data_IF_985418589067
#
_entry.id   IF_985418589067
#
_cell.length_a   1.000
_cell.length_b   1.000
_cell.length_c   1.000
_cell.angle_alpha   90.00
_cell.angle_beta   90.00
_cell.angle_gamma   90.00
#
_symmetry.space_group_name_H-M   'P 1'
#
loop_
_entity.id
_entity.type
_entity.pdbx_description
1 polymer ?
#
# COMPACT_ATOMS: atom_id res chain seq x y z
N UNK A 1 -57.38 48.33 -49.72
CA UNK A 1 -57.47 47.17 -49.20
C UNK A 1 -56.37 46.55 -49.01
N UNK A 2 -55.76 46.69 -47.63
CA UNK A 2 -54.27 45.90 -47.12
C UNK A 2 -54.60 44.51 -47.04
N UNK A 3 -53.80 43.11 -46.91
CA UNK A 3 -53.79 42.00 -46.59
C UNK A 3 -52.36 42.07 -45.71
N UNK A 4 -52.55 41.70 -44.80
CA UNK A 4 -51.22 41.07 -43.43
C UNK A 4 -50.96 39.63 -44.33
N UNK A 5 -49.76 39.73 -44.41
CA UNK A 5 -49.34 38.08 -44.16
C UNK A 5 -48.91 38.09 -42.75
N UNK A 6 -48.91 36.99 -42.09
CA UNK A 6 -49.05 36.92 -40.57
C UNK A 6 -47.81 35.14 -40.84
N UNK A 7 -46.44 35.37 -39.85
CA UNK A 7 -45.80 34.32 -40.02
C UNK A 7 -46.25 33.45 -38.97
N UNK A 8 -45.97 32.10 -38.99
CA UNK A 8 -46.43 30.82 -38.20
C UNK A 8 -44.80 30.27 -37.82
N UNK A 9 -44.43 30.07 -36.78
CA UNK A 9 -42.97 29.84 -36.36
C UNK A 9 -43.69 28.83 -35.58
N UNK A 10 -43.27 27.21 -35.94
CA UNK A 10 -43.67 26.23 -35.32
C UNK A 10 -42.25 26.05 -34.32
N UNK A 11 -42.64 25.79 -33.19
CA UNK A 11 -41.46 25.54 -31.92
C UNK A 11 -41.82 24.00 -31.59
N UNK A 12 -41.10 23.32 -31.86
CA UNK A 12 -40.86 22.03 -32.12
C UNK A 12 -40.37 21.96 -30.72
N UNK A 13 -41.47 21.42 -29.58
CA UNK A 13 -40.41 21.37 -28.45
C UNK A 13 -40.28 19.53 -28.24
N UNK A 14 -38.58 19.08 -27.79
CA UNK A 14 -37.76 18.57 -27.89
C UNK A 14 -38.43 17.94 -26.38
N UNK A 15 -39.05 16.82 -26.43
CA UNK A 15 -39.21 16.17 -25.34
C UNK A 15 -38.18 15.30 -24.70
N UNK A 16 -37.25 15.53 -23.89
CA UNK A 16 -36.21 14.73 -23.60
C UNK A 16 -36.65 13.27 -22.56
N UNK A 17 -36.63 12.36 -23.30
CA UNK A 17 -36.62 11.23 -22.52
C UNK A 17 -35.57 11.26 -21.63
N UNK A 18 -36.49 10.30 -20.09
CA UNK A 18 -35.32 9.94 -19.36
C UNK A 18 -34.69 9.01 -19.63
N UNK A 19 -33.10 9.50 -19.60
CA UNK A 19 -31.85 8.27 -20.13
C UNK A 19 -32.15 6.92 -18.79
N UNK A 20 -32.93 6.00 -19.38
CA UNK A 20 -32.72 4.98 -18.41
C UNK A 20 -30.94 4.69 -17.78
N UNK A 21 -30.70 4.26 -16.96
CA UNK A 21 -29.20 4.15 -16.21
C UNK A 21 -29.58 2.44 -17.26
N UNK A 22 -28.33 2.33 -17.13
CA UNK A 22 -27.78 0.82 -17.99
C UNK A 22 -28.13 0.08 -16.46
N UNK A 23 -28.31 -1.46 -16.52
CA UNK A 23 -28.37 -2.63 -15.32
C UNK A 23 -27.15 -2.21 -14.43
N UNK A 24 -27.41 -2.02 -13.32
CA UNK A 24 -26.50 -2.18 -12.31
C UNK A 24 -25.48 -3.61 -12.32
N UNK A 25 -26.13 -4.71 -12.76
CA UNK A 25 -25.93 -6.25 -12.57
C UNK A 25 -24.45 -6.18 -13.32
N UNK A 26 -23.39 -6.42 -13.22
CA UNK A 26 -22.07 -6.79 -13.47
C UNK A 26 -21.32 -6.05 -12.69
N UNK A 27 -19.75 -5.96 -13.85
CA UNK A 27 -18.53 -5.40 -13.12
C UNK A 27 -18.59 -4.25 -13.71
N UNK A 28 -17.79 -3.35 -12.56
CA UNK A 28 -17.55 -2.02 -13.01
C UNK A 28 -16.64 -1.69 -12.35
N UNK A 29 -15.41 -0.45 -12.95
CA UNK A 29 -14.21 0.14 -12.72
C UNK A 29 -14.13 0.97 -12.82
N UNK A 30 -13.38 1.58 -11.61
CA UNK A 30 -13.23 3.25 -11.16
C UNK A 30 -12.12 3.73 -10.77
N UNK A 31 -11.67 4.84 -10.37
CA UNK A 31 -10.66 4.96 -9.59
C UNK A 31 -11.02 5.74 -8.25
N UNK A 32 -10.29 5.45 -7.19
CA UNK A 32 -10.75 6.50 -6.50
C UNK A 32 -9.61 7.60 -6.14
N UNK A 33 -10.13 8.47 -6.02
CA UNK A 33 -8.87 10.02 -6.08
C UNK A 33 -8.08 9.62 -7.36
N UNK A 34 -8.69 9.22 -8.29
CA UNK A 34 -7.73 9.18 -9.34
C UNK A 34 -6.55 8.37 -9.92
N UNK A 35 -6.15 7.49 -8.55
CA UNK A 35 -4.67 6.77 -8.68
C UNK A 35 -5.45 5.43 -7.95
N UNK A 36 -5.82 5.35 -7.16
CA UNK A 36 -6.75 3.59 -6.50
C UNK A 36 -7.34 3.46 -7.25
N UNK A 37 -7.07 2.57 -8.66
CA UNK A 37 -8.72 1.50 -9.24
C UNK A 37 -9.06 0.43 -8.70
N UNK A 38 -10.19 0.51 -8.54
CA UNK A 38 -11.16 -0.34 -7.89
C UNK A 38 -12.02 -1.02 -8.97
N UNK A 39 -12.53 -2.16 -8.96
CA UNK A 39 -13.80 -2.90 -9.38
C UNK A 39 -14.59 -3.42 -8.58
N UNK A 40 -15.91 -2.88 -8.95
CA UNK A 40 -17.38 -3.13 -7.76
C UNK A 40 -17.73 -4.33 -8.55
N UNK A 41 -18.47 -5.43 -8.48
CA UNK A 41 -19.31 -6.77 -8.82
C UNK A 41 -20.59 -6.16 -8.33
N UNK A 42 -21.56 -5.84 -8.87
CA UNK A 42 -22.81 -6.07 -8.46
C UNK A 42 -23.92 -7.12 -9.24
N UNK A 43 -24.20 -7.68 -8.43
CA UNK A 43 -25.22 -9.08 -8.70
C UNK A 43 -26.55 -9.32 -7.98
N UNK A 44 -27.46 -9.96 -8.56
CA UNK A 44 -28.23 -10.18 -7.93
C UNK A 44 -28.60 -11.94 -6.98
N UNK A 45 -29.11 -12.04 -5.77
CA UNK A 45 -29.21 -13.10 -5.29
C UNK A 45 -30.47 -13.73 -6.11
N UNK A 46 -30.89 -14.95 -6.03
CA UNK A 46 -31.46 -16.19 -6.10
C UNK A 46 -33.31 -15.50 -5.71
N UNK A 47 -33.16 -14.52 -4.27
CA UNK A 47 -34.61 -13.86 -3.93
C UNK A 47 -34.17 -12.19 -4.41
N UNK A 48 -33.70 -12.05 -5.19
CA UNK A 48 -33.73 -10.76 -6.02
C UNK A 48 -33.53 -9.38 -5.44
N UNK A 49 -32.23 -10.17 -4.21
CA UNK A 49 -31.52 -8.83 -3.37
C UNK A 49 -30.31 -8.49 -3.94
N UNK A 50 -30.23 -7.17 -3.90
CA UNK A 50 -28.62 -6.93 -4.08
C UNK A 50 -27.39 -7.10 -3.47
N UNK A 51 -26.37 -7.48 -4.00
CA UNK A 51 -25.28 -7.78 -3.39
C UNK A 51 -24.00 -7.33 -4.04
N UNK A 52 -23.42 -6.95 -3.87
CA UNK A 52 -22.17 -6.49 -4.41
C UNK A 52 -20.25 -6.96 -3.36
N UNK A 53 -19.45 -7.17 -3.93
CA UNK A 53 -18.07 -7.13 -3.84
C UNK A 53 -17.17 -6.11 -4.35
N UNK A 54 -16.54 -5.83 -3.46
CA UNK A 54 -15.61 -4.30 -3.94
C UNK A 54 -13.70 -5.45 -3.72
N UNK A 55 -13.16 -5.16 -5.22
CA UNK A 55 -12.03 -5.08 -5.09
C UNK A 55 -11.07 -4.26 -5.37
N UNK A 56 -9.71 -4.62 -4.61
CA UNK A 56 -8.71 -3.15 -4.62
C UNK A 56 -7.48 -3.35 -4.96
N UNK A 57 -7.31 -4.13 -6.30
CA UNK A 57 -6.28 -5.09 -6.77
C UNK A 57 -4.95 -4.54 -6.25
N UNK A 58 -4.33 -3.19 -6.34
CA UNK A 58 -3.12 -2.75 -5.62
C UNK A 58 -2.90 -2.59 -4.07
N UNK A 59 -4.00 -3.33 -3.52
CA UNK A 59 -4.06 -3.48 -1.84
C UNK A 59 -4.22 -4.94 -1.63
N UNK A 60 -4.03 -5.99 -3.14
CA UNK A 60 -4.88 -7.12 -2.41
C UNK A 60 -5.85 -7.31 -2.03
N UNK A 61 -6.39 -6.24 -1.81
CA UNK A 61 -8.32 -6.08 -0.79
C UNK A 61 -9.36 -7.02 -1.81
N UNK A 62 -10.03 -7.80 -1.21
CA UNK A 62 -11.34 -8.04 -1.78
C UNK A 62 -12.53 -8.53 -0.89
N UNK A 63 -13.75 -7.63 -0.85
CA UNK A 63 -14.68 -7.45 -0.04
C UNK A 63 -15.72 -7.45 -0.13
N UNK A 64 -17.08 -7.95 0.29
CA UNK A 64 -18.02 -7.71 0.62
C UNK A 64 -18.47 -6.79 0.62
N UNK A 65 -19.51 -5.64 0.46
CA UNK A 65 -19.87 -4.15 0.89
C UNK A 65 -21.34 -4.55 1.33
N UNK A 66 -21.48 -3.79 2.35
CA UNK A 66 -22.77 -3.60 2.86
C UNK A 66 -23.90 -2.89 2.85
N UNK A 67 -24.96 -2.51 2.80
CA UNK A 67 -26.12 -1.58 2.31
C UNK A 67 -26.00 -1.23 1.21
N UNK A 68 -26.20 -2.10 0.04
CA UNK A 68 -26.15 -2.27 -1.18
C UNK A 68 -27.72 -1.92 -2.11
N UNK A 69 -27.77 -0.31 -2.41
CA UNK A 69 -28.65 0.26 -2.68
C UNK A 69 -28.55 -0.17 -4.38
N UNK A 70 -29.69 0.15 -5.39
CA UNK A 70 -29.67 0.22 -6.47
C UNK A 70 -31.54 0.20 -6.98
N UNK A 71 -31.03 1.36 -8.17
CA UNK A 71 -32.43 2.35 -7.90
C UNK A 71 -32.09 2.47 -9.63
N UNK A 72 -32.97 3.45 -10.42
CA UNK A 72 -32.84 3.55 -12.00
C UNK A 72 -32.23 4.25 -12.21
N UNK A 73 -31.69 5.40 -11.35
CA UNK A 73 -30.52 6.72 -11.37
C UNK A 73 -29.28 6.76 -10.41
N UNK A 74 -29.90 5.34 -9.58
CA UNK A 74 -28.14 5.82 -8.32
C UNK A 74 -28.08 4.20 -7.83
N UNK A 75 -27.02 4.28 -7.34
CA UNK A 75 -26.45 3.26 -6.83
C UNK A 75 -25.32 3.85 -5.47
N UNK A 76 -25.49 2.64 -4.55
CA UNK A 76 -24.91 2.94 -3.77
C UNK A 76 -24.34 1.86 -2.49
N UNK A 77 -23.41 1.95 -1.79
CA UNK A 77 -23.29 0.94 -0.63
C UNK A 77 -21.97 1.37 0.66
N UNK A 78 -22.04 0.52 1.50
CA UNK A 78 -21.16 0.30 2.54
C UNK A 78 -19.89 -0.10 2.70
N UNK A 79 -18.74 0.03 3.67
CA UNK A 79 -17.94 -0.54 4.27
C UNK A 79 -17.42 -0.24 5.22
N UNK A 80 -18.21 -1.13 6.42
CA UNK A 80 -18.50 -0.44 8.11
C UNK A 80 -17.03 -0.48 8.81
N UNK A 81 -16.31 -1.35 8.10
CA UNK A 81 -15.35 -2.03 8.78
C UNK A 81 -14.09 -1.02 8.63
N UNK A 82 -14.59 -0.24 7.10
CA UNK A 82 -13.74 0.41 6.60
C UNK A 82 -13.79 2.00 6.87
N UNK A 83 -15.31 2.58 7.83
CA UNK A 83 -15.88 3.41 7.82
C UNK A 83 -15.59 3.88 6.33
N UNK A 84 -16.17 3.38 5.05
CA UNK A 84 -16.55 3.89 3.82
C UNK A 84 -17.45 4.03 3.38
N UNK A 85 -17.83 4.57 2.66
CA UNK A 85 -19.05 4.88 1.96
C UNK A 85 -19.26 5.57 0.35
N UNK A 86 -19.93 4.81 -0.56
CA UNK A 86 -20.01 4.85 -2.04
C UNK A 86 -21.65 5.27 -2.22
N UNK A 87 -21.80 6.37 -3.19
CA UNK A 87 -22.93 7.06 -3.70
C UNK A 87 -23.08 7.26 -4.86
N UNK A 88 -23.86 7.17 -5.90
CA UNK A 88 -23.47 7.74 -7.61
C UNK A 88 -24.54 8.14 -7.95
N UNK A 89 -24.76 8.81 -9.25
CA UNK A 89 -25.67 8.74 -10.30
C UNK A 89 -25.61 8.62 -11.55
N UNK A 90 -26.58 7.93 -12.53
CA UNK A 90 -26.03 8.01 -13.18
C UNK A 90 -25.57 8.71 -14.70
N UNK A 91 -24.57 8.45 -14.90
CA UNK A 91 -24.61 9.64 -16.27
C UNK A 91 -24.40 9.07 -17.54
N UNK A 92 -25.45 9.63 -18.28
CA UNK A 92 -25.63 8.53 -20.48
C UNK A 92 -24.87 9.22 -20.72
N UNK A 93 -24.17 10.68 -20.92
CA UNK A 93 -23.38 10.87 -21.65
C UNK A 93 -21.81 10.13 -21.35
N UNK A 94 -21.43 10.34 -20.29
CA UNK A 94 -20.49 9.38 -20.11
C UNK A 94 -20.71 7.66 -20.14
N UNK A 95 -21.70 7.12 -19.92
CA UNK A 95 -21.86 5.71 -19.60
C UNK A 95 -21.15 5.25 -18.42
N UNK A 96 -21.67 6.22 -17.42
CA UNK A 96 -20.56 5.68 -16.15
C UNK A 96 -21.81 6.33 -14.53
N UNK A 97 -21.22 5.59 -13.64
CA UNK A 97 -21.94 6.23 -12.51
C UNK A 97 -21.15 7.05 -11.33
N UNK A 98 -21.33 8.45 -12.26
CA UNK A 98 -21.01 9.90 -11.47
C UNK A 98 -21.13 9.37 -9.98
N UNK A 99 -20.46 9.05 -8.85
CA UNK A 99 -20.20 9.01 -7.62
C UNK A 99 -18.92 9.39 -6.93
N UNK A 100 -19.12 9.57 -5.46
CA UNK A 100 -18.36 9.91 -4.57
C UNK A 100 -18.37 9.21 -3.58
N UNK A 101 -16.77 8.07 -3.70
CA UNK A 101 -16.23 7.84 -2.49
C UNK A 101 -15.66 8.22 -1.01
N UNK A 102 -16.45 7.95 0.05
CA UNK A 102 -15.85 8.68 1.38
C UNK A 102 -15.75 7.99 2.28
N UNK A 103 -14.52 8.20 2.79
CA UNK A 103 -13.64 7.22 3.52
C UNK A 103 -13.02 8.38 4.90
N UNK A 104 -13.17 8.95 5.94
CA UNK A 104 -12.99 10.01 6.14
C UNK A 104 -12.90 11.52 5.53
N UNK A 105 -12.27 11.40 4.65
CA UNK A 105 -12.41 12.44 3.09
C UNK A 105 -13.20 11.23 2.17
N UNK A 106 -13.71 12.71 1.44
CA UNK A 106 -14.57 12.41 0.22
C UNK A 106 -13.29 12.45 -1.19
N UNK A 107 -13.74 11.65 -2.35
CA UNK A 107 -12.88 11.83 -3.28
C UNK A 107 -13.93 11.20 -4.61
N UNK A 108 -13.61 11.38 -5.77
CA UNK A 108 -14.57 10.91 -6.59
C UNK A 108 -14.10 9.73 -6.96
N UNK A 109 -15.06 8.95 -7.47
CA UNK A 109 -14.99 7.65 -7.78
C UNK A 109 -16.05 7.46 -8.97
N UNK A 110 -16.08 7.42 -10.36
CA UNK A 110 -16.76 7.09 -11.49
C UNK A 110 -15.99 5.77 -11.79
N UNK A 111 -17.39 5.02 -12.29
CA UNK A 111 -17.44 3.54 -12.17
C UNK A 111 -18.06 2.95 -13.68
N UNK A 112 -17.10 3.25 -14.69
CA UNK A 112 -17.27 2.60 -16.27
C UNK A 112 -17.53 0.68 -16.50
N UNK A 113 -18.20 0.48 -16.73
CA UNK A 113 -18.74 -0.91 -17.00
C UNK A 113 -17.42 -1.69 -17.69
N UNK A 114 -17.41 -3.08 -17.21
CA UNK A 114 -15.94 -3.69 -18.10
C UNK A 114 -15.86 -4.94 -17.54
N UNK A 115 -15.67 -5.92 -18.55
CA UNK A 115 -15.45 -7.04 -18.31
C UNK A 115 -14.46 -7.63 -17.56
N UNK A 116 -13.14 -7.41 -17.52
CA UNK A 116 -12.23 -7.34 -16.99
C UNK A 116 -12.36 -7.45 -15.27
N UNK A 117 -12.76 -8.84 -14.35
CA UNK A 117 -11.67 -8.97 -12.78
C UNK A 117 -10.51 -8.28 -12.42
N UNK A 118 -10.44 -7.65 -11.78
CA UNK A 118 -9.38 -7.13 -10.64
C UNK A 118 -8.28 -8.10 -10.92
N UNK A 119 -7.25 -8.07 -11.55
CA UNK A 119 -6.21 -8.14 -11.64
C UNK A 119 -4.86 -7.42 -10.47
N UNK A 120 -4.10 -8.44 -9.83
CA UNK A 120 -3.36 -8.30 -8.88
C UNK A 120 -2.42 -7.56 -10.10
N UNK A 121 -1.58 -6.25 -9.08
CA UNK A 121 -0.45 -5.64 -9.92
C UNK A 121 0.70 -6.87 -10.25
N UNK A 122 1.19 -6.67 -11.30
CA UNK A 122 2.09 -7.53 -11.33
C UNK A 122 3.30 -6.82 -11.01
N UNK A 123 3.92 -7.22 -10.50
CA UNK A 123 5.44 -6.80 -9.97
C UNK A 123 7.12 -7.99 -10.37
N UNK A 124 6.59 -7.29 -12.00
CA UNK A 124 8.47 -7.76 -12.29
C UNK A 124 9.63 -7.70 -11.76
N UNK A 125 9.52 -6.92 -11.15
CA UNK A 125 10.83 -6.92 -10.23
C UNK A 125 11.17 -8.20 -9.25
N UNK A 126 10.31 -8.21 -8.78
CA UNK A 126 9.94 -9.80 -8.03
C UNK A 126 10.35 -10.67 -8.71
N UNK A 127 9.25 -11.03 -10.18
CA UNK A 127 9.94 -11.89 -11.43
C UNK A 127 11.43 -11.76 -11.49
N UNK A 128 11.75 -10.63 -11.71
CA UNK A 128 13.39 -10.72 -12.30
C UNK A 128 14.43 -11.04 -11.09
N UNK A 129 13.79 -10.58 -9.93
CA UNK A 129 14.67 -11.39 -8.65
C UNK A 129 14.87 -12.74 -8.76
N UNK A 130 13.98 -13.73 -8.68
CA UNK A 130 13.36 -14.86 -8.66
C UNK A 130 13.99 -15.75 -9.74
N UNK A 131 14.03 -14.92 -11.18
CA UNK A 131 14.84 -15.58 -12.69
C UNK A 131 15.94 -15.01 -12.78
N UNK A 132 16.97 -14.37 -11.85
CA UNK A 132 18.46 -14.31 -11.93
C UNK A 132 19.22 -14.93 -11.23
N UNK A 133 20.66 -15.30 -12.03
CA UNK A 133 21.47 -15.79 -10.82
C UNK A 133 21.69 -15.07 -10.31
N UNK A 134 21.59 -15.36 -8.90
CA UNK A 134 22.14 -15.11 -7.32
C UNK A 134 23.85 -15.00 -7.52
N UNK A 135 23.81 -13.31 -7.45
CA UNK A 135 25.57 -12.99 -7.04
C UNK A 135 25.86 -12.62 -5.84
N UNK A 136 25.09 -13.33 -4.84
CA UNK A 136 25.15 -12.78 -3.34
C UNK A 136 24.94 -13.55 -2.66
N UNK A 137 25.64 -14.34 -1.29
CA UNK A 137 24.80 -15.38 -0.70
C UNK A 137 23.75 -14.98 0.05
N UNK A 138 22.68 -15.47 0.29
CA UNK A 138 21.31 -15.22 0.85
C UNK A 138 21.34 -16.35 2.30
N UNK A 139 21.63 -15.90 3.51
CA UNK A 139 21.27 -16.74 4.68
C UNK A 139 20.32 -16.57 5.44
N UNK A 140 19.71 -17.46 6.21
CA UNK A 140 18.07 -17.37 7.37
C UNK A 140 19.36 -17.34 8.65
N UNK A 141 19.22 -15.93 9.26
CA UNK A 141 20.16 -15.29 10.26
C UNK A 141 18.95 -15.59 11.47
N UNK A 142 19.57 -15.47 13.00
CA UNK A 142 18.85 -14.98 14.02
C UNK A 142 19.46 -14.52 15.38
N UNK A 143 19.37 -13.14 15.43
CA UNK A 143 20.04 -12.16 16.61
C UNK A 143 19.32 -11.75 17.78
N UNK A 144 19.67 -11.27 18.82
CA UNK A 144 18.89 -11.32 19.98
C UNK A 144 19.26 -9.94 20.15
N UNK A 145 17.91 -8.85 21.13
CA UNK A 145 18.13 -8.25 21.63
C UNK A 145 17.87 -8.35 23.31
N UNK A 146 18.97 -8.40 23.29
CA UNK A 146 19.31 -8.81 24.84
C UNK A 146 18.42 -8.20 25.87
N UNK A 147 18.43 -6.53 25.80
CA UNK A 147 17.98 -5.49 26.66
C UNK A 147 16.82 -5.88 26.65
N UNK A 148 15.98 -6.89 25.91
CA UNK A 148 14.31 -6.88 26.00
C UNK A 148 14.19 -8.58 26.09
N UNK A 149 14.99 -9.42 25.85
CA UNK A 149 14.64 -10.73 25.77
C UNK A 149 13.98 -11.30 24.31
N UNK A 150 14.39 -10.36 23.21
CA UNK A 150 13.39 -10.66 21.97
C UNK A 150 14.34 -11.40 20.71
N UNK A 151 14.49 -12.50 20.67
CA UNK A 151 15.13 -13.44 19.28
C UNK A 151 13.84 -12.29 18.11
N UNK A 152 15.13 -11.90 17.58
CA UNK A 152 14.51 -11.65 16.07
C UNK A 152 15.17 -12.24 14.99
N UNK A 153 14.33 -12.72 13.91
CA UNK A 153 15.07 -13.39 12.81
C UNK A 153 15.06 -12.83 11.54
N UNK A 154 15.96 -13.23 10.35
CA UNK A 154 16.02 -12.40 9.54
C UNK A 154 17.08 -12.99 8.38
N UNK A 155 16.95 -12.12 7.33
CA UNK A 155 18.06 -12.97 6.55
C UNK A 155 19.26 -11.66 5.83
N UNK A 156 20.29 -12.34 6.06
CA UNK A 156 21.93 -11.51 6.09
C UNK A 156 22.28 -12.03 4.55
N UNK A 157 22.37 -11.01 3.67
CA UNK A 157 22.55 -10.94 2.19
C UNK A 157 24.29 -10.70 1.96
N UNK A 158 24.99 -11.16 1.50
CA UNK A 158 26.55 -10.97 1.36
C UNK A 158 27.02 -10.91 -0.30
N UNK A 159 27.55 -10.17 -0.28
CA UNK A 159 28.10 -9.91 -2.12
C UNK A 159 28.99 -11.12 -2.24
N UNK A 160 29.17 -11.41 -3.39
CA UNK A 160 30.69 -12.01 -3.79
C UNK A 160 31.80 -11.47 -3.63
N UNK A 161 32.78 -11.48 -3.78
CA UNK A 161 33.93 -11.08 -3.97
C UNK A 161 34.72 -10.97 -2.92
N UNK A 162 35.86 -10.07 -2.78
CA UNK A 162 36.30 -9.97 -1.34
C UNK A 162 35.82 -8.82 -0.61
N UNK A 163 35.74 -9.29 0.70
CA UNK A 163 35.59 -8.41 1.87
C UNK A 163 36.49 -7.47 2.34
N UNK A 164 36.01 -7.09 3.41
CA UNK A 164 35.03 -6.90 4.08
C UNK A 164 34.11 -5.72 3.32
N UNK A 165 32.67 -5.30 3.54
CA UNK A 165 31.96 -4.93 2.55
C UNK A 165 31.20 -4.08 3.14
N UNK A 166 30.71 -2.91 2.78
CA UNK A 166 29.70 -1.54 3.52
C UNK A 166 28.60 -2.19 3.71
N UNK A 167 27.75 -2.05 4.66
CA UNK A 167 26.69 -2.54 4.50
C UNK A 167 25.32 -2.01 5.57
N UNK A 168 24.19 -2.28 5.26
CA UNK A 168 23.25 -1.75 5.96
C UNK A 168 21.87 -2.38 6.55
N UNK A 169 21.33 -2.01 7.47
CA UNK A 169 20.07 -2.59 7.99
C UNK A 169 18.86 -1.98 7.69
N UNK A 170 18.21 -2.88 6.35
CA UNK A 170 16.58 -2.25 6.43
C UNK A 170 15.70 -2.50 7.84
N UNK A 171 15.28 -1.27 7.70
CA UNK A 171 13.87 -0.81 9.01
C UNK A 171 12.47 -0.84 7.98
N UNK A 172 11.67 -1.67 8.43
CA UNK A 172 10.31 -1.66 7.64
C UNK A 172 9.47 -0.83 8.86
N UNK A 173 8.61 -0.19 7.72
CA UNK A 173 7.50 0.55 8.50
C UNK A 173 6.80 0.33 9.42
N UNK A 174 5.43 0.97 9.54
CA UNK A 174 4.62 0.49 10.32
C UNK A 174 3.35 -0.87 10.21
N UNK A 175 2.80 -1.09 11.41
CA UNK A 175 2.55 -2.27 11.09
C UNK A 175 3.01 -3.76 11.16
N UNK A 176 2.49 -4.77 11.08
CA UNK A 176 2.62 -6.20 10.88
C UNK A 176 3.87 -6.57 10.02
N UNK A 177 4.99 -6.00 10.05
CA UNK A 177 5.71 -6.27 8.54
C UNK A 177 6.66 -7.05 8.46
N UNK A 178 7.02 -8.14 7.71
CA UNK A 178 8.05 -9.22 7.89
C UNK A 178 9.36 -8.70 7.07
N UNK A 179 10.17 -9.37 6.90
CA UNK A 179 11.73 -8.71 6.56
C UNK A 179 11.72 -8.23 5.07
N UNK A 180 10.88 -8.79 4.47
CA UNK A 180 10.73 -8.30 2.70
C UNK A 180 9.87 -6.90 3.04
N UNK A 181 9.83 -6.77 3.85
CA UNK A 181 8.55 -5.40 3.55
C UNK A 181 7.20 -5.29 3.17
N UNK A 182 6.61 -6.59 3.13
CA UNK A 182 5.33 -6.66 2.31
C UNK A 182 4.17 -6.20 2.91
N UNK A 183 3.77 -5.40 2.11
CA UNK A 183 2.45 -4.51 1.74
C UNK A 183 1.74 -4.75 0.52
N UNK A 184 0.93 -4.75 0.73
CA UNK A 184 0.06 -4.81 -0.83
C UNK A 184 0.12 -6.04 -1.64
N UNK A 185 1.02 -7.47 -1.20
CA UNK A 185 1.41 -8.11 -2.41
C UNK A 185 2.74 -7.46 -2.66
N UNK A 186 3.36 -6.69 -2.79
CA UNK A 186 4.69 -6.14 -2.95
C UNK A 186 5.79 -6.05 -2.07
N UNK A 187 7.20 -6.71 -1.94
CA UNK A 187 7.98 -6.81 -0.98
C UNK A 187 9.01 -5.91 -1.54
N UNK A 188 9.17 -4.39 -1.44
CA UNK A 188 9.74 -3.44 -1.31
C UNK A 188 11.10 -3.35 -0.51
N UNK A 189 11.62 -4.01 0.50
CA UNK A 189 12.69 -4.57 1.14
C UNK A 189 13.60 -5.23 0.45
N UNK A 190 12.80 -6.56 -0.14
CA UNK A 190 13.52 -7.50 -1.14
C UNK A 190 14.49 -6.42 -1.95
N UNK A 191 13.20 -6.02 -2.85
CA UNK A 191 13.88 -5.26 -3.96
C UNK A 191 15.20 -4.56 -3.93
N UNK A 192 15.31 -3.44 -3.14
CA UNK A 192 16.29 -2.92 -2.31
C UNK A 192 17.29 -3.57 -1.76
N UNK A 193 17.32 -5.07 -1.05
CA UNK A 193 18.16 -5.58 -0.61
C UNK A 193 18.48 -6.20 -2.13
N UNK A 194 17.82 -7.14 -2.89
CA UNK A 194 18.71 -7.31 -3.87
C UNK A 194 19.64 -6.30 -4.42
N UNK A 195 19.01 -5.87 -5.29
CA UNK A 195 20.01 -4.46 -5.63
C UNK A 195 20.97 -3.95 -5.34
N UNK A 196 21.28 -3.31 -3.95
CA UNK A 196 22.37 -3.24 -2.83
C UNK A 196 23.11 -4.81 -2.82
N UNK A 197 22.91 -5.57 -3.06
CA UNK A 197 23.51 -6.65 -2.97
C UNK A 197 24.41 -7.28 -3.95
N UNK A 198 23.71 -6.58 -5.36
CA UNK A 198 24.10 -6.43 -6.16
C UNK A 198 25.07 -6.14 -6.47
N UNK A 199 25.06 -4.53 -5.78
CA UNK A 199 26.22 -3.32 -5.69
C UNK A 199 27.39 -4.00 -5.09
N UNK A 200 27.71 -4.57 -4.04
CA UNK A 200 28.82 -4.69 -3.39
C UNK A 200 28.09 -4.73 -1.54
N UNK A 201 27.35 -3.85 -1.52
CA UNK A 201 26.81 -3.56 -0.27
C UNK A 201 26.04 -5.13 0.88
N UNK A 202 26.46 -5.05 1.85
CA UNK A 202 26.05 -6.46 2.57
C UNK A 202 24.62 -5.67 3.36
N UNK A 203 23.21 -6.84 3.02
CA UNK A 203 22.16 -6.08 3.64
C UNK A 203 21.92 -7.26 4.61
N UNK A 204 21.40 -6.34 5.53
CA UNK A 204 20.77 -7.08 7.10
C UNK A 204 18.93 -6.69 6.81
N UNK A 205 18.04 -7.97 6.46
CA UNK A 205 17.02 -7.50 7.12
C UNK A 205 16.06 -8.32 7.48
N UNK A 206 15.48 -8.22 8.82
CA UNK A 206 14.71 -8.91 9.70
C UNK A 206 13.08 -8.12 9.68
N UNK A 207 12.80 -9.69 9.91
CA UNK A 207 11.12 -9.61 10.51
C UNK A 207 11.14 -8.83 11.73
N UNK A 208 9.94 -8.03 11.67
CA UNK A 208 9.65 -7.10 12.92
C UNK A 208 9.31 -7.84 14.06
N UNK A 209 9.15 -7.15 15.29
CA UNK A 209 9.27 -8.19 16.45
C UNK A 209 7.25 -8.51 16.49
N UNK A 210 7.55 -9.86 16.99
CA UNK A 210 6.18 -10.40 16.77
C UNK A 210 5.65 -10.54 15.40
N UNK A 211 6.60 -10.71 14.69
CA UNK A 211 5.88 -11.10 13.14
C UNK A 211 7.13 -11.86 12.59
N UNK A 212 6.70 -13.05 11.38
CA UNK A 212 7.48 -13.81 10.63
C UNK A 212 7.84 -14.98 11.79
N UNK A 213 9.72 -15.18 11.87
CA UNK A 213 9.98 -16.47 12.96
C UNK A 213 10.42 -15.14 14.15
N UNK A 214 10.17 -13.66 14.30
CA UNK A 214 10.77 -13.05 15.28
C UNK A 214 10.09 -12.89 16.71
N UNK A 215 10.47 -13.02 17.38
CA UNK A 215 9.60 -13.36 18.95
C UNK A 215 8.91 -12.14 19.65
N UNK A 216 8.75 -12.23 20.60
CA UNK A 216 8.02 -10.70 21.44
C UNK A 216 6.52 -10.33 20.29
N UNK A 217 6.36 -9.35 21.34
CA UNK A 217 4.60 -8.78 20.62
C UNK A 217 5.38 -7.48 20.08
N UNK A 218 4.21 -7.56 19.11
CA UNK A 218 4.40 -5.99 18.38
C UNK A 218 3.30 -4.65 19.02
N UNK A 219 2.06 -5.64 19.55
CA UNK A 219 1.26 -4.38 20.12
C UNK A 219 1.46 -3.72 21.16
N UNK A 220 2.56 -4.48 22.02
CA UNK A 220 3.33 -3.36 23.35
C UNK A 220 4.43 -2.93 22.91
N UNK A 221 5.01 -2.89 21.80
CA UNK A 221 6.32 -1.93 21.90
C UNK A 221 5.95 -0.40 21.26
N UNK A 222 6.31 0.39 21.61
CA UNK A 222 6.82 1.90 21.05
C UNK A 222 7.89 1.70 20.22
N UNK A 223 8.22 2.69 19.72
CA UNK A 223 9.47 3.42 18.45
C UNK A 223 10.57 3.10 19.14
N UNK A 224 10.97 3.74 20.47
CA UNK A 224 12.31 2.99 21.13
C UNK A 224 12.17 1.77 21.09
N UNK A 225 11.10 0.71 21.46
CA UNK A 225 11.54 -0.31 21.57
C UNK A 225 11.76 -1.08 19.86
N UNK A 226 11.64 -0.56 19.01
CA UNK A 226 11.88 -1.00 17.41
C UNK A 226 12.94 -0.46 17.20
N UNK A 227 13.48 0.82 18.01
CA UNK A 227 14.97 1.34 17.91
C UNK A 227 15.85 0.65 17.94
N UNK A 228 15.45 -0.10 19.46
CA UNK A 228 16.73 -1.01 20.24
C UNK A 228 16.78 -2.72 19.43
N UNK A 229 15.44 -2.90 18.63
CA UNK A 229 15.91 -3.55 17.75
C UNK A 229 16.42 -3.93 16.98
N UNK A 230 16.77 -2.40 16.01
CA UNK A 230 17.52 -2.31 15.03
C UNK A 230 18.80 -1.97 15.57
N UNK A 231 18.76 -1.75 16.12
CA UNK A 231 20.48 -1.29 16.86
C UNK A 231 20.92 -2.55 17.49
N UNK A 232 19.84 -4.17 17.77
CA UNK A 232 20.71 -5.65 17.80
C UNK A 232 20.90 -5.78 16.42
N UNK A 233 20.07 -5.24 15.70
CA UNK A 233 20.67 -5.80 13.74
C UNK A 233 21.91 -5.05 13.52
N UNK A 234 22.45 -3.42 13.91
CA UNK A 234 23.47 -3.22 13.76
C UNK A 234 24.65 -3.84 14.46
N UNK A 235 24.45 -4.18 15.52
CA UNK A 235 25.42 -5.04 16.47
C UNK A 235 25.37 -6.20 15.86
N UNK A 236 24.61 -7.63 15.52
CA UNK A 236 24.89 -8.35 14.71
C UNK A 236 25.41 -7.93 13.51
N UNK A 237 25.65 -7.27 12.49
CA UNK A 237 26.45 -6.61 11.10
C UNK A 237 27.84 -6.25 11.48
N UNK A 238 27.98 -5.91 12.86
CA UNK A 238 29.61 -5.36 13.48
C UNK A 238 30.03 -6.43 14.05
N UNK A 239 29.43 -7.43 14.16
CA UNK A 239 30.46 -9.09 14.65
C UNK A 239 30.26 -9.51 13.25
N UNK A 240 30.19 -9.38 12.24
CA UNK A 240 30.26 -10.17 11.10
C UNK A 240 31.93 -9.54 10.88
N UNK A 241 32.37 -10.98 10.52
CA UNK A 241 33.55 -10.61 9.46
C UNK A 241 33.85 -10.41 7.85
N UNK A 242 32.24 -10.49 7.56
CA UNK A 242 32.16 -9.76 6.06
C UNK A 242 31.78 -8.45 6.17
N UNK A 243 31.79 -7.66 7.09
CA UNK A 243 31.26 -6.62 7.12
C UNK A 243 32.78 -5.73 7.61
N UNK A 244 32.77 -4.02 6.82
CA UNK A 244 33.60 -3.34 7.36
C UNK A 244 32.74 -2.05 8.42
N UNK A 245 33.41 -2.47 9.81
CA UNK A 245 32.35 -1.95 11.00
C UNK A 245 32.41 -0.33 10.89
N UNK A 246 33.29 0.34 9.98
CA UNK A 246 33.23 1.41 9.55
C UNK A 246 32.71 2.08 8.77
N UNK A 247 31.74 1.09 7.52
CA UNK A 247 30.90 1.46 6.95
C UNK A 247 29.68 0.96 6.84
N UNK A 248 29.38 1.02 7.69
CA UNK A 248 27.36 0.20 8.21
C UNK A 248 26.46 1.79 8.08
N UNK A 249 25.21 1.18 7.34
CA UNK A 249 24.38 2.12 7.20
C UNK A 249 23.09 2.19 8.02
N UNK A 250 21.83 2.98 8.24
CA UNK A 250 20.37 2.20 8.31
C UNK A 250 19.54 3.17 7.08
N UNK A 251 18.77 2.34 6.59
CA UNK A 251 17.46 3.06 5.42
C UNK A 251 16.39 2.56 6.12
N UNK A 252 15.71 3.61 6.72
CA UNK A 252 14.44 3.49 7.21
C UNK A 252 13.42 3.70 6.31
N UNK A 253 12.11 2.61 6.66
CA UNK A 253 10.61 3.30 5.11
C UNK A 253 9.69 3.12 6.37
N UNK A 254 9.27 4.91 6.02
CA UNK A 254 7.98 5.17 6.75
C UNK A 254 8.58 4.91 8.53
N UNK A 255 7.82 4.36 9.23
CA UNK A 255 8.09 4.39 10.80
C UNK A 255 9.42 4.33 10.53
N UNK A 256 10.44 3.45 9.93
CA UNK A 256 11.58 3.17 9.94
C UNK A 256 12.53 4.30 9.66
N UNK A 257 12.01 5.39 9.07
CA UNK A 257 12.31 7.03 9.00
C UNK A 257 11.97 8.12 10.65
N UNK A 258 11.63 7.16 11.30
CA UNK A 258 12.18 7.88 12.86
C UNK A 258 12.69 6.62 13.79
N UNK A 259 13.02 5.66 12.96
CA UNK A 259 13.92 4.56 13.95
C UNK A 259 15.48 5.11 13.47
N UNK A 260 15.65 5.13 12.41
CA UNK A 260 16.77 5.44 11.38
C UNK A 260 17.73 6.38 12.02
N UNK A 261 16.88 8.11 11.88
CA UNK A 261 17.52 8.95 12.84
C UNK A 261 17.77 8.92 14.52
N UNK A 262 16.63 8.43 14.85
CA UNK A 262 16.62 7.85 16.32
C UNK A 262 17.98 7.16 17.03
N UNK A 263 18.63 5.88 15.62
CA UNK A 263 19.60 4.89 16.10
C UNK A 263 20.68 6.11 15.83
N UNK A 264 20.70 7.19 14.51
CA UNK A 264 22.35 7.53 14.87
C UNK A 264 22.60 8.77 15.32
N UNK A 265 21.43 9.01 16.13
CA UNK A 265 21.84 10.36 17.45
C UNK A 265 22.44 9.64 18.97
N UNK A 266 22.40 8.40 19.08
CA UNK A 266 22.78 7.44 20.06
C UNK A 266 24.45 6.58 19.77
N UNK A 267 23.97 6.50 18.59
CA UNK A 267 25.29 5.67 18.02
C UNK A 267 26.15 6.62 17.04
N UNK A 268 27.56 7.05 16.98
CA UNK A 268 27.86 8.29 16.41
C UNK A 268 29.14 6.90 15.40
N UNK A 269 29.23 5.98 15.54
CA UNK A 269 29.36 4.40 14.39
C UNK A 269 28.90 4.60 13.36
N UNK A 270 27.27 5.09 13.77
CA UNK A 270 26.38 4.74 12.19
C UNK A 270 26.86 5.35 11.01
N UNK A 271 27.92 5.20 9.80
CA UNK A 271 27.86 5.91 8.76
C UNK A 271 27.15 6.79 8.17
N UNK A 272 25.79 6.86 7.85
CA UNK A 272 24.79 7.58 6.83
C UNK A 272 23.39 6.59 7.49
N UNK A 273 22.32 7.73 7.16
CA UNK A 273 20.69 7.15 7.40
C UNK A 273 20.28 7.64 5.94
N UNK A 274 19.59 7.10 5.47
CA UNK A 274 18.56 7.19 4.74
C UNK A 274 16.84 6.99 4.95
N UNK A 275 16.51 8.12 4.96
CA UNK A 275 14.84 7.72 4.98
C UNK A 275 13.95 8.15 3.86
N UNK A 276 13.17 6.83 3.97
CA UNK A 276 12.19 6.71 2.48
C UNK A 276 11.07 6.48 3.08
N UNK A 277 10.31 7.42 2.79
CA UNK A 277 8.80 8.04 2.72
C UNK A 277 8.54 8.62 4.24
N UNK A 278 9.70 8.45 5.19
CA UNK A 278 9.72 8.69 6.51
C UNK A 278 8.74 10.14 6.78
N UNK A 279 8.73 10.54 7.91
CA UNK A 279 7.70 11.50 8.40
C UNK A 279 8.71 12.50 8.69
N UNK A 280 8.56 13.90 8.14
CA UNK A 280 9.30 15.01 8.44
C UNK A 280 8.55 16.12 9.26
N UNK A 281 7.74 15.79 10.04
CA UNK A 281 7.48 16.78 11.01
C UNK A 281 6.80 15.49 12.19
N UNK A 282 7.03 16.54 13.76
CA UNK A 282 7.45 15.73 14.60
C UNK A 282 5.80 14.76 14.93
N UNK A 283 5.71 14.09 15.42
CA UNK A 283 5.05 13.00 15.46
C UNK A 283 3.48 12.95 15.90
N UNK A 284 3.39 14.25 17.08
CA UNK A 284 1.99 14.83 17.51
C UNK A 284 1.63 15.42 16.87
N UNK A 285 2.12 16.11 15.53
CA UNK A 285 1.53 16.96 14.32
C UNK A 285 1.38 15.96 13.38
N UNK A 286 2.09 15.36 13.13
CA UNK A 286 1.52 14.19 12.22
C UNK A 286 0.47 13.76 12.17
N UNK A 287 0.38 13.04 13.60
CA UNK A 287 -1.00 12.27 13.92
C UNK A 287 -2.46 13.58 13.31
N UNK A 288 -2.29 14.62 14.29
CA UNK A 288 -3.45 15.35 13.83
C UNK A 288 -3.72 15.98 12.25
N UNK A 289 -2.61 16.03 11.76
CA UNK A 289 -2.53 16.17 10.62
C UNK A 289 -3.28 14.60 9.26
N UNK A 290 -3.27 13.76 9.92
CA UNK A 290 -3.70 12.19 9.48
C UNK A 290 -5.01 12.08 9.67
N UNK A 291 -5.73 12.46 10.88
CA UNK A 291 -7.00 12.69 11.58
C UNK A 291 -7.69 13.96 11.39
N UNK A 292 -7.01 15.09 10.69
CA UNK A 292 -7.98 16.30 10.34
C UNK A 292 -8.39 15.94 8.99
#
# INVERSE_FOLDING_TARGET
MKRMLTSMAAVLAMTASPAYAEDAQGIWTGSIANSLRVTVKFDKTLDGKWEATMSVPAQNLVTKVENVTVAPDRIGFELTKLRASYAATWNAQEQAWTGTWTQGRSAPLNLKRTTEEASKPKRPQEDAIAARPTTYTSTEIAFSNAGADVKLAGTFTVPQGQGPFPAVVLVHGSGSIDRDGKVFGHKPLLVLADHLSRQGIAVLRYDKRGVGKSGGKLKEATTRDLAADAEAALRFLRSRPEVDGKRIGVIGHSEGGLVAPLLASRDPGIAFVVMLAGPGVGGARLLVEQHA
#
